data_IF_398243195962
#
_entry.id   IF_398243195962
#
_cell.length_a   1.000
_cell.length_b   1.000
_cell.length_c   1.000
_cell.angle_alpha   90.00
_cell.angle_beta   90.00
_cell.angle_gamma   90.00
#
_symmetry.space_group_name_H-M   'P 1'
#
loop_
_entity.id
_entity.type
_entity.pdbx_description
1 polymer ?
#
# COMPACT_ATOMS: atom_id res chain seq x y z
N UNK A 1 16.66 -30.04 8.38
CA UNK A 1 15.80 -30.42 10.05
C UNK A 1 15.73 -29.51 10.78
N UNK A 2 17.06 -28.83 11.43
CA UNK A 2 17.07 -27.64 12.32
C UNK A 2 16.14 -26.17 12.39
N UNK A 3 16.39 -25.66 10.78
CA UNK A 3 15.77 -24.97 10.68
C UNK A 3 14.61 -24.88 10.60
N UNK A 4 13.76 -25.93 10.15
CA UNK A 4 11.98 -26.22 9.80
C UNK A 4 11.86 -26.24 11.14
N UNK A 5 12.59 -27.06 12.33
CA UNK A 5 12.04 -27.10 13.73
C UNK A 5 11.80 -25.83 14.56
N UNK A 6 12.61 -24.77 13.83
CA UNK A 6 12.69 -23.55 14.70
C UNK A 6 11.79 -22.94 14.00
N UNK A 7 11.18 -23.02 12.51
CA UNK A 7 9.98 -22.18 11.76
C UNK A 7 9.23 -23.06 12.85
N UNK A 8 8.61 -24.02 12.69
CA UNK A 8 7.48 -24.65 12.77
C UNK A 8 7.19 -24.10 14.68
N UNK A 9 7.89 -24.28 15.75
CA UNK A 9 7.68 -23.68 17.17
C UNK A 9 7.61 -22.49 16.90
N UNK A 10 8.09 -21.74 16.09
CA UNK A 10 7.94 -19.62 16.06
C UNK A 10 6.75 -19.79 15.38
N UNK A 11 6.01 -20.51 14.38
CA UNK A 11 4.88 -20.69 13.79
C UNK A 11 3.43 -20.88 14.89
N UNK A 12 4.09 -21.59 15.99
CA UNK A 12 2.91 -22.63 16.78
C UNK A 12 2.97 -21.41 18.00
N UNK A 13 4.19 -20.71 18.27
CA UNK A 13 3.93 -19.65 19.54
C UNK A 13 2.98 -18.47 18.54
N UNK A 14 3.44 -17.56 17.21
CA UNK A 14 2.82 -17.11 16.88
C UNK A 14 0.93 -17.24 16.87
N UNK A 15 0.65 -18.60 16.77
CA UNK A 15 -0.66 -18.86 16.82
C UNK A 15 -1.30 -18.03 17.99
N UNK A 16 -0.74 -18.55 19.49
CA UNK A 16 -0.83 -18.71 20.61
C UNK A 16 -0.98 -16.76 20.90
N UNK A 17 0.13 -16.32 20.04
CA UNK A 17 -0.10 -14.70 20.43
C UNK A 17 -1.68 -14.01 20.27
N UNK A 18 -1.80 -13.35 21.47
CA UNK A 18 -2.66 -12.20 21.08
C UNK A 18 -2.65 -11.25 20.21
N UNK A 19 -3.66 -11.15 19.08
CA UNK A 19 -3.38 -10.07 17.96
C UNK A 19 -3.13 -8.56 18.68
N UNK A 20 -2.11 -7.75 18.48
CA UNK A 20 -1.58 -6.68 19.71
C UNK A 20 -1.69 -6.03 18.28
N UNK A 21 -1.71 -4.51 18.26
CA UNK A 21 -1.45 -3.76 16.92
C UNK A 21 0.04 -2.93 17.47
N UNK A 22 0.76 -3.48 18.61
CA UNK A 22 2.30 -3.07 18.74
C UNK A 22 2.39 -4.36 17.87
N UNK A 23 2.22 -5.29 17.57
CA UNK A 23 3.08 -6.61 17.18
C UNK A 23 2.68 -6.55 15.50
N UNK A 24 2.06 -5.75 15.30
CA UNK A 24 1.28 -5.47 13.96
C UNK A 24 2.57 -5.23 12.90
N UNK A 25 2.78 -6.03 11.79
CA UNK A 25 3.68 -6.35 10.73
C UNK A 25 3.17 -6.24 8.98
N UNK A 26 3.62 -5.55 8.74
CA UNK A 26 3.32 -5.62 7.23
C UNK A 26 3.13 -7.13 6.44
N UNK A 27 1.75 -7.86 6.42
CA UNK A 27 2.41 -9.21 5.18
C UNK A 27 1.13 -8.96 4.08
N UNK A 28 2.47 -8.70 2.76
CA UNK A 28 1.94 -7.66 1.89
C UNK A 28 1.71 -8.69 0.72
N UNK A 29 0.76 -8.58 0.27
CA UNK A 29 0.25 -9.62 -1.00
C UNK A 29 0.04 -8.60 -2.07
N UNK A 30 0.95 -8.66 -3.39
CA UNK A 30 1.02 -8.16 -4.19
C UNK A 30 0.85 -8.35 -5.83
N UNK A 31 -0.15 -7.90 -6.10
CA UNK A 31 -0.24 -8.11 -7.05
C UNK A 31 -0.07 -7.73 -8.79
N UNK A 32 0.93 -8.38 -9.36
CA UNK A 32 2.05 -7.49 -9.83
C UNK A 32 1.39 -7.58 -11.53
N UNK A 33 1.07 -8.70 -12.20
CA UNK A 33 0.52 -9.08 -13.22
C UNK A 33 1.87 -9.00 -13.93
N UNK A 34 2.24 -8.47 -15.00
CA UNK A 34 3.60 -8.83 -16.21
C UNK A 34 4.78 -7.94 -15.30
N UNK A 35 5.64 -8.40 -14.52
CA UNK A 35 7.05 -8.20 -13.65
C UNK A 35 7.58 -6.89 -14.17
N UNK A 36 7.62 -7.42 -15.57
CA UNK A 36 8.62 -6.41 -16.33
C UNK A 36 7.72 -4.64 -16.42
N UNK A 37 6.94 -4.92 -16.37
CA UNK A 37 5.64 -3.28 -16.66
C UNK A 37 5.28 -3.06 -15.33
N UNK A 38 6.12 -3.35 -14.14
CA UNK A 38 4.91 -2.99 -12.74
C UNK A 38 6.79 -3.16 -11.57
N UNK A 39 7.86 -2.77 -12.30
CA UNK A 39 9.20 -2.63 -10.79
C UNK A 39 8.82 -1.84 -10.23
N UNK A 40 7.97 -0.38 -10.43
CA UNK A 40 8.03 0.25 -9.20
C UNK A 40 6.91 0.04 -8.32
N UNK A 41 5.88 -0.60 -8.89
CA UNK A 41 5.16 -1.73 -7.54
C UNK A 41 5.80 -2.38 -7.23
N UNK A 42 6.98 -3.25 -7.35
CA UNK A 42 7.57 -4.33 -6.94
C UNK A 42 8.32 -3.17 -6.00
N UNK A 43 9.01 -2.27 -6.45
CA UNK A 43 10.02 -1.27 -5.42
C UNK A 43 9.27 -0.70 -4.25
N UNK A 44 8.04 -0.26 -4.25
CA UNK A 44 6.94 -0.04 -3.33
C UNK A 44 6.94 -0.75 -2.31
N UNK A 45 6.46 -2.39 -2.76
CA UNK A 45 6.29 -3.22 -1.94
C UNK A 45 7.54 -3.89 -1.47
N UNK A 46 8.88 -3.76 -1.62
CA UNK A 46 9.92 -3.89 -0.74
C UNK A 46 10.20 -3.12 0.52
N UNK A 47 10.17 -1.97 -0.39
CA UNK A 47 10.06 -0.01 0.70
C UNK A 47 9.06 -0.83 1.89
N UNK A 48 7.89 -1.55 1.87
CA UNK A 48 6.78 -1.28 2.74
C UNK A 48 7.21 -2.81 3.70
N UNK A 49 7.96 -3.69 3.04
CA UNK A 49 7.97 -5.21 3.58
C UNK A 49 9.44 -5.42 4.38
N UNK A 50 9.90 -4.12 4.05
CA UNK A 50 11.93 -4.17 4.68
C UNK A 50 11.31 -4.97 5.88
N UNK A 51 12.79 -5.37 6.73
CA UNK A 51 12.96 -5.81 7.82
C UNK A 51 12.21 -6.48 9.02
N UNK A 52 10.97 -6.28 8.36
CA UNK A 52 10.40 -6.63 9.51
C UNK A 52 8.72 -7.01 8.77
N UNK A 53 8.27 -6.70 7.49
CA UNK A 53 7.53 -7.23 6.76
C UNK A 53 7.48 -8.26 6.00
N UNK A 54 6.52 -9.63 5.42
CA UNK A 54 6.32 -10.51 4.39
C UNK A 54 5.44 -9.88 3.60
N UNK A 55 6.46 -10.15 2.20
CA UNK A 55 5.79 -9.76 0.61
C UNK A 55 6.02 -10.82 -0.29
N UNK A 56 4.49 -11.35 -0.55
CA UNK A 56 4.19 -11.96 -1.80
C UNK A 56 4.10 -11.39 -3.08
N UNK A 57 4.78 -11.22 -3.53
CA UNK A 57 4.46 -11.45 -5.04
C UNK A 57 3.99 -12.08 -6.38
N UNK A 58 2.56 -11.71 -6.40
CA UNK A 58 1.77 -12.74 -7.18
C UNK A 58 1.28 -12.37 -8.85
N UNK A 59 1.87 -13.12 -9.43
CA UNK A 59 1.33 -13.12 -11.14
C UNK A 59 0.08 -13.99 -11.26
N UNK A 60 -0.77 -13.86 -11.65
CA UNK A 60 -2.30 -14.91 -12.38
C UNK A 60 -1.99 -14.71 -13.43
N UNK A 61 -2.33 -15.91 -13.86
CA UNK A 61 -2.70 -16.60 -15.34
C UNK A 61 -3.49 -16.72 -15.32
N UNK A 62 -4.47 -16.35 -16.15
CA UNK A 62 -5.75 -16.42 -16.66
C UNK A 62 -6.06 -17.82 -17.68
N UNK A 63 -6.73 -18.95 -16.98
CA UNK A 63 -7.00 -20.14 -18.19
C UNK A 63 -7.28 -21.32 -17.51
N UNK A 64 -7.18 -22.54 -18.38
CA UNK A 64 -7.31 -23.66 -17.53
C UNK A 64 -6.03 -24.70 -17.09
N UNK A 65 -6.08 -25.21 -15.89
CA UNK A 65 -4.42 -25.38 -15.16
C UNK A 65 -3.57 -26.31 -16.50
N UNK A 66 -3.98 -26.98 -17.08
CA UNK A 66 -3.43 -27.66 -18.02
C UNK A 66 -3.13 -27.59 -19.09
N UNK A 67 -3.42 -26.09 -19.66
CA UNK A 67 -3.25 -25.46 -20.37
C UNK A 67 -2.37 -24.83 -19.84
N UNK A 68 -2.12 -23.79 -18.98
CA UNK A 68 -0.87 -22.78 -18.50
C UNK A 68 0.25 -23.44 -17.46
N UNK A 69 0.00 -24.83 -17.05
CA UNK A 69 0.89 -25.46 -16.27
C UNK A 69 2.53 -24.73 -16.56
N UNK A 70 2.85 -25.24 -18.05
CA UNK A 70 4.17 -24.47 -18.57
C UNK A 70 4.80 -23.18 -18.01
N UNK A 71 3.43 -22.07 -18.92
CA UNK A 71 3.61 -20.89 -18.30
C UNK A 71 4.14 -20.54 -16.83
N UNK A 72 3.08 -21.01 -16.30
CA UNK A 72 3.50 -20.67 -14.71
C UNK A 72 4.21 -20.76 -14.04
N UNK A 73 5.65 -22.52 -14.52
CA UNK A 73 6.58 -22.13 -14.16
C UNK A 73 7.86 -21.74 -14.69
N UNK A 74 7.43 -21.54 -16.33
CA UNK A 74 8.13 -20.29 -16.70
C UNK A 74 8.63 -18.53 -15.99
N UNK A 75 7.07 -18.53 -15.65
CA UNK A 75 6.45 -17.12 -15.00
C UNK A 75 7.40 -17.29 -13.72
N UNK A 76 6.98 -18.20 -12.56
CA UNK A 76 7.89 -18.99 -11.39
C UNK A 76 9.43 -18.70 -11.32
N UNK A 77 9.92 -19.06 -12.28
CA UNK A 77 11.61 -19.40 -12.75
C UNK A 77 11.66 -17.61 -13.24
N UNK A 78 11.47 -16.89 -14.04
CA UNK A 78 11.75 -15.56 -14.29
C UNK A 78 11.33 -14.36 -12.87
N UNK A 79 10.28 -14.70 -12.33
CA UNK A 79 10.28 -14.17 -11.17
C UNK A 79 11.48 -14.04 -10.21
N UNK A 80 11.51 -15.51 -9.52
CA UNK A 80 12.66 -15.49 -8.91
C UNK A 80 14.17 -15.54 -9.48
N UNK A 81 14.27 -15.58 -10.45
CA UNK A 81 15.94 -15.11 -11.05
C UNK A 81 15.45 -13.50 -10.73
N UNK A 82 14.46 -12.85 -11.47
CA UNK A 82 14.70 -11.42 -11.04
C UNK A 82 14.80 -11.20 -9.47
N UNK A 83 14.61 -11.60 -9.03
CA UNK A 83 14.44 -11.51 -7.13
C UNK A 83 15.85 -11.79 -6.75
N UNK A 84 16.43 -12.67 -7.31
CA UNK A 84 17.59 -12.80 -7.37
C UNK A 84 18.71 -11.74 -7.42
N UNK A 85 18.30 -11.86 -8.84
CA UNK A 85 19.29 -10.61 -9.28
C UNK A 85 19.66 -9.25 -8.98
N UNK A 86 18.18 -9.07 -8.42
CA UNK A 86 18.05 -7.77 -7.43
C UNK A 86 18.20 -7.48 -5.90
N UNK A 87 18.73 -8.92 -5.55
CA UNK A 87 18.56 -8.93 -3.66
C UNK A 87 17.53 -8.95 -3.23
N UNK A 88 16.69 -9.06 -3.69
CA UNK A 88 15.24 -8.50 -3.09
C UNK A 88 14.57 -9.89 -2.09
N UNK A 89 14.35 -9.29 -0.97
CA UNK A 89 13.81 -10.21 0.22
C UNK A 89 12.12 -10.47 -0.19
N UNK A 90 11.88 -10.84 -1.45
CA UNK A 90 10.41 -11.33 -1.43
C UNK A 90 10.06 -12.39 -1.80
N UNK A 91 8.75 -12.87 -1.73
CA UNK A 91 8.73 -14.58 -2.17
C UNK A 91 7.67 -14.51 -3.75
N UNK A 92 8.17 -15.11 -4.68
CA UNK A 92 7.56 -15.12 -5.78
C UNK A 92 6.24 -16.17 -5.70
N UNK A 93 4.92 -15.77 -6.18
CA UNK A 93 4.02 -16.76 -6.62
C UNK A 93 3.08 -16.78 -8.00
N UNK A 94 2.74 -17.72 -8.29
CA UNK A 94 2.55 -17.66 -10.00
C UNK A 94 1.27 -18.79 -9.53
N UNK A 95 -0.01 -17.83 -9.64
CA UNK A 95 -1.48 -18.68 -9.53
C UNK A 95 -2.06 -18.94 -11.20
N UNK A 96 -2.62 -19.85 -11.60
CA UNK A 96 -3.63 -20.66 -12.38
C UNK A 96 -5.46 -20.03 -11.89
N UNK A 97 -5.75 -18.99 -12.36
CA UNK A 97 -6.97 -18.72 -12.18
C UNK A 97 -8.32 -19.38 -13.22
N UNK A 98 -9.17 -19.66 -13.61
CA UNK A 98 -10.36 -19.52 -14.59
C UNK A 98 -10.74 -18.12 -15.28
N UNK A 99 -10.72 -17.60 -13.85
CA UNK A 99 -11.15 -16.13 -13.79
C UNK A 99 -10.55 -15.37 -12.72
N UNK A 100 -10.17 -14.09 -12.97
CA UNK A 100 -9.43 -13.22 -11.89
C UNK A 100 -10.40 -13.04 -11.10
N UNK A 101 -11.57 -12.66 -11.79
CA UNK A 101 -12.57 -12.03 -10.85
C UNK A 101 -13.24 -12.50 -9.49
N UNK A 102 -13.72 -14.25 -9.85
CA UNK A 102 -14.13 -15.24 -9.50
C UNK A 102 -13.03 -15.37 -8.17
N UNK A 103 -11.55 -16.47 -8.90
CA UNK A 103 -10.63 -16.91 -8.36
C UNK A 103 -10.12 -15.96 -6.97
N UNK A 104 -9.88 -14.43 -6.86
CA UNK A 104 -9.12 -13.35 -6.27
C UNK A 104 -9.77 -13.45 -4.59
N UNK A 105 -10.86 -13.50 -4.63
CA UNK A 105 -11.57 -13.69 -2.87
C UNK A 105 -11.18 -14.92 -2.65
N UNK A 106 -11.13 -16.34 -3.56
CA UNK A 106 -10.24 -17.79 -2.72
C UNK A 106 -9.18 -17.59 -2.55
N UNK A 107 -8.40 -17.13 -3.51
CA UNK A 107 -6.77 -17.20 -3.34
C UNK A 107 -6.10 -16.12 -1.50
N UNK A 108 -7.11 -14.97 -1.92
CA UNK A 108 -6.91 -13.60 -0.70
C UNK A 108 -7.33 -14.79 0.45
N UNK A 109 -8.27 -15.65 0.82
CA UNK A 109 -8.58 -16.13 2.02
C UNK A 109 -7.27 -17.77 1.83
N UNK A 110 -7.43 -18.11 1.21
CA UNK A 110 -6.35 -19.39 1.09
C UNK A 110 -4.94 -19.30 1.32
N UNK A 111 -4.56 -17.97 0.67
CA UNK A 111 -2.94 -17.55 1.02
C UNK A 111 -2.90 -17.26 2.27
N UNK A 112 -1.92 -18.19 2.93
CA UNK A 112 -1.29 -17.89 3.93
C UNK A 112 0.17 -18.50 4.27
N UNK A 113 1.01 -18.56 5.44
CA UNK A 113 2.06 -18.80 5.91
C UNK A 113 1.56 -19.40 7.36
N UNK A 114 0.98 -20.22 7.31
CA UNK A 114 0.26 -20.99 8.61
C UNK A 114 -0.68 -19.82 9.32
N UNK A 115 -0.18 -19.56 10.69
CA UNK A 115 -0.66 -18.67 11.01
C UNK A 115 -0.35 -16.87 10.37
N UNK A 116 0.41 -16.33 9.64
CA UNK A 116 0.45 -15.40 9.26
C UNK A 116 -0.74 -15.51 7.84
N UNK A 117 -1.42 -14.17 8.09
CA UNK A 117 -2.08 -14.01 6.92
C UNK A 117 -1.71 -12.59 6.47
N UNK A 118 -1.80 -12.14 4.94
CA UNK A 118 -1.78 -11.26 4.54
C UNK A 118 -2.70 -10.39 5.55
N UNK A 119 -2.16 -8.78 5.78
CA UNK A 119 -3.07 -7.69 5.73
C UNK A 119 -2.90 -6.85 5.29
N UNK A 120 -2.63 -6.82 4.20
CA UNK A 120 -2.61 -5.83 3.31
C UNK A 120 -2.67 -6.08 1.95
N UNK A 121 -3.52 -5.99 0.69
CA UNK A 121 -3.20 -6.24 -0.62
C UNK A 121 -3.10 -5.10 -1.26
N UNK A 122 -1.97 -5.24 -2.16
CA UNK A 122 -1.50 -3.98 -2.98
C UNK A 122 -2.02 -4.10 -4.52
N UNK A 123 -2.21 -3.06 -4.82
CA UNK A 123 -2.52 -2.72 -6.45
C UNK A 123 -1.71 -1.99 -7.11
N UNK A 124 -1.49 -1.59 -8.55
CA UNK A 124 -1.23 -0.90 -9.02
C UNK A 124 -2.05 -0.26 -9.95
N UNK A 125 -2.29 1.18 -10.04
CA UNK A 125 -3.75 1.46 -10.38
C UNK A 125 -3.71 0.98 -11.52
N UNK A 126 -5.04 1.13 -12.04
CA UNK A 126 -5.71 0.63 -13.53
C UNK A 126 -4.97 1.89 -14.34
N UNK A 127 -4.99 1.50 -15.98
CA UNK A 127 -4.57 2.82 -16.86
C UNK A 127 -5.76 2.66 -17.76
N UNK A 128 -6.01 1.74 -17.69
CA UNK A 128 -6.91 1.38 -18.89
C UNK A 128 -8.71 1.36 -17.94
N UNK A 129 -9.15 1.73 -18.99
CA UNK A 129 -10.76 2.25 -18.42
C UNK A 129 -11.63 0.95 -18.56
N UNK A 130 -11.42 -0.10 -19.45
CA UNK A 130 -12.01 -1.20 -19.60
C UNK A 130 -11.37 -2.09 -18.38
N UNK A 131 -10.76 -1.72 -17.45
CA UNK A 131 -10.67 -2.43 -16.47
C UNK A 131 -10.94 -1.62 -14.97
N UNK A 132 -11.77 -0.92 -14.84
CA UNK A 132 -12.17 0.21 -13.72
C UNK A 132 -13.08 -0.66 -13.26
N UNK A 133 -13.82 -0.95 -13.86
CA UNK A 133 -15.34 -1.54 -13.05
C UNK A 133 -14.26 -2.76 -12.18
N UNK A 134 -13.70 -3.57 -13.25
CA UNK A 134 -13.31 -5.04 -12.08
C UNK A 134 -12.26 -4.64 -11.24
N UNK A 135 -11.73 -3.74 -11.20
CA UNK A 135 -10.23 -3.20 -10.33
C UNK A 135 -11.22 -2.66 -8.81
N UNK A 136 -12.27 -1.93 -9.31
CA UNK A 136 -13.23 -1.91 -8.29
C UNK A 136 -13.71 -2.86 -7.56
N UNK A 137 -14.62 -3.35 -8.22
CA UNK A 137 -14.81 -4.55 -7.44
C UNK A 137 -13.96 -5.92 -7.26
N UNK A 138 -12.61 -5.71 -7.16
CA UNK A 138 -11.27 -6.30 -6.77
C UNK A 138 -11.23 -5.49 -5.13
N UNK A 139 -11.21 -4.19 -4.92
CA UNK A 139 -10.76 -3.35 -3.85
C UNK A 139 -12.62 -3.52 -3.19
N UNK A 140 -13.44 -3.99 -3.30
CA UNK A 140 -14.51 -4.21 -2.84
C UNK A 140 -14.17 -5.51 -2.30
N UNK A 141 -13.90 -6.52 -2.69
CA UNK A 141 -13.52 -7.59 -2.34
C UNK A 141 -12.50 -8.19 -1.23
N UNK A 142 -11.34 -7.11 -1.22
CA UNK A 142 -10.67 -7.19 -0.17
C UNK A 142 -10.96 -6.64 0.87
N UNK A 143 -11.74 -5.35 0.45
CA UNK A 143 -12.61 -4.81 1.89
C UNK A 143 -13.26 -5.78 2.51
N UNK A 144 -14.11 -7.05 2.34
CA UNK A 144 -15.11 -7.59 2.69
C UNK A 144 -14.33 -8.68 2.87
N UNK A 145 -13.11 -8.98 2.98
CA UNK A 145 -12.22 -9.92 3.91
C UNK A 145 -11.60 -9.72 4.77
N UNK A 146 -11.63 -8.05 4.53
CA UNK A 146 -11.42 -7.80 6.02
C UNK A 146 -9.95 -7.13 6.00
N UNK A 147 -9.20 -6.74 4.65
CA UNK A 147 -7.69 -6.26 5.02
C UNK A 147 -7.59 -4.56 4.28
N UNK A 148 -6.69 -4.45 4.14
CA UNK A 148 -5.86 -2.90 4.18
C UNK A 148 -5.77 -2.98 2.89
N UNK A 149 -5.97 -2.34 1.91
CA UNK A 149 -5.72 -1.76 0.18
C UNK A 149 -5.06 -0.32 -0.06
N UNK A 150 -3.69 -0.77 -0.58
CA UNK A 150 -3.01 -0.31 -0.96
C UNK A 150 -2.36 -0.18 -2.83
N UNK A 151 -3.27 1.12 -3.22
CA UNK A 151 -3.41 1.53 -4.66
C UNK A 151 -1.57 2.46 -4.89
N UNK A 152 -0.66 1.83 -5.84
CA UNK A 152 0.00 3.12 -6.35
C UNK A 152 -0.03 2.98 -7.83
N UNK A 153 -0.19 4.78 -7.68
CA UNK A 153 -0.38 5.63 -8.55
C UNK A 153 0.85 5.94 -9.36
N UNK A 154 1.29 5.50 -9.97
CA UNK A 154 2.86 5.40 -10.20
C UNK A 154 3.06 6.28 -11.30
N UNK A 155 4.07 7.43 -11.00
CA UNK A 155 4.76 8.42 -11.88
C UNK A 155 5.72 8.70 -12.72
N UNK A 156 6.45 6.82 -12.38
CA UNK A 156 7.90 7.18 -12.83
C UNK A 156 8.69 7.79 -12.36
N UNK A 157 8.66 8.21 -10.58
CA UNK A 157 9.51 8.99 -10.03
C UNK A 157 10.92 7.97 -9.95
N UNK A 158 11.23 8.55 -10.43
CA UNK A 158 13.53 8.49 -9.60
C UNK A 158 13.65 9.08 -8.74
N UNK A 159 13.71 8.45 -7.29
CA UNK A 159 14.65 9.16 -6.43
C UNK A 159 15.68 9.45 -6.36
N UNK A 160 16.46 10.61 -6.57
CA UNK A 160 17.56 11.12 -6.88
C UNK A 160 18.38 10.70 -5.62
N UNK A 161 19.85 10.31 -5.54
CA UNK A 161 20.70 10.12 -3.91
C UNK A 161 20.43 11.58 -3.81
N UNK A 162 20.86 11.33 -2.45
CA UNK A 162 21.54 12.57 -1.88
C UNK A 162 20.65 14.03 -1.58
N UNK A 163 19.20 13.81 -2.03
CA UNK A 163 18.41 15.35 -2.34
C UNK A 163 17.49 14.41 -1.21
N UNK A 164 17.19 15.81 -0.09
CA UNK A 164 16.28 16.12 0.63
C UNK A 164 14.60 15.87 0.40
N UNK A 165 14.78 14.99 0.62
CA UNK A 165 12.86 14.06 -0.01
C UNK A 165 11.57 14.19 1.37
N UNK A 166 10.33 14.21 0.52
CA UNK A 166 9.30 14.81 1.09
C UNK A 166 8.18 13.65 1.14
N UNK A 167 7.29 13.35 1.80
CA UNK A 167 6.20 12.24 2.28
C UNK A 167 5.43 12.93 2.44
N UNK A 168 4.21 13.55 1.81
CA UNK A 168 3.10 14.06 2.21
C UNK A 168 2.11 13.02 2.76
N UNK A 169 1.73 13.30 3.79
CA UNK A 169 0.33 12.45 4.69
C UNK A 169 -1.12 13.74 4.54
N UNK A 170 -2.18 13.66 4.01
CA UNK A 170 -3.09 14.21 3.87
C UNK A 170 -4.23 13.68 4.41
N UNK A 171 -4.50 14.18 5.77
CA UNK A 171 -5.18 13.64 6.60
C UNK A 171 -6.86 14.56 6.33
N UNK A 172 -7.60 13.81 6.13
CA UNK A 172 -9.22 13.91 5.65
C UNK A 172 -10.00 13.31 6.48
N UNK A 173 -9.75 12.85 7.48
CA UNK A 173 -10.30 12.07 8.46
C UNK A 173 -9.73 10.84 9.30
N UNK A 174 -10.65 10.54 10.40
CA UNK A 174 -9.67 9.96 11.31
C UNK A 174 -9.20 7.72 10.82
N UNK A 175 -9.96 7.44 9.75
CA UNK A 175 -10.04 6.10 9.49
C UNK A 175 -8.56 5.90 8.57
N UNK A 176 -8.19 6.21 7.75
CA UNK A 176 -7.19 5.62 6.85
C UNK A 176 -5.41 6.33 8.08
N UNK A 177 -5.66 7.29 8.66
CA UNK A 177 -4.58 8.53 9.05
C UNK A 177 -3.25 7.24 9.67
N UNK A 178 -3.69 6.28 10.96
CA UNK A 178 -2.66 5.74 11.31
C UNK A 178 -2.16 5.22 10.63
N UNK A 179 -2.89 4.42 9.02
CA UNK A 179 -2.37 3.37 8.45
C UNK A 179 -0.84 4.23 7.42
N UNK A 180 -1.84 5.48 6.47
CA UNK A 180 -0.94 6.02 5.84
C UNK A 180 0.39 6.76 6.83
N UNK A 181 0.26 7.15 8.04
CA UNK A 181 1.63 7.06 8.90
C UNK A 181 2.68 6.60 8.70
N UNK A 182 1.93 5.08 9.12
CA UNK A 182 2.70 4.22 9.11
C UNK A 182 3.20 3.40 8.02
N UNK A 183 2.75 3.47 6.92
CA UNK A 183 3.20 3.58 5.27
C UNK A 183 4.58 4.16 5.18
N UNK A 184 4.51 5.60 5.18
CA UNK A 184 4.90 6.32 5.37
C UNK A 184 6.22 6.52 6.21
N UNK A 185 6.27 6.42 7.35
CA UNK A 185 7.31 5.63 8.11
C UNK A 185 8.13 4.33 7.48
N UNK A 186 7.59 3.38 7.28
CA UNK A 186 7.77 2.15 6.60
C UNK A 186 8.91 2.53 5.12
N UNK A 187 8.27 3.54 4.60
CA UNK A 187 9.06 3.92 3.58
C UNK A 187 10.51 4.52 3.66
N UNK A 188 10.09 5.32 4.73
CA UNK A 188 11.25 6.56 5.01
C UNK A 188 12.37 5.79 5.93
N UNK A 189 12.60 4.82 6.26
CA UNK A 189 12.81 3.80 7.01
C UNK A 189 14.24 2.43 5.74
N UNK A 190 13.95 3.33 4.22
CA UNK A 190 14.97 2.78 3.59
C UNK A 190 15.86 3.70 3.20
N UNK A 191 16.99 3.03 2.67
CA UNK A 191 18.36 2.99 2.45
C UNK A 191 18.17 4.76 1.16
N UNK A 192 17.18 4.36 0.35
CA UNK A 192 17.09 4.94 -0.88
C UNK A 192 15.87 6.05 -0.07
N UNK A 193 15.10 6.53 0.51
CA UNK A 193 14.64 7.37 1.42
C UNK A 193 15.29 8.07 2.88
N UNK A 194 16.66 8.17 2.88
CA UNK A 194 17.73 8.47 3.42
C UNK A 194 17.28 10.11 3.32
N UNK A 195 17.40 11.11 4.61
CA UNK A 195 16.66 12.49 4.77
C UNK A 195 15.17 12.55 4.21
N UNK A 196 14.55 12.14 4.86
CA UNK A 196 13.30 11.95 4.38
C UNK A 196 12.83 13.06 5.66
N UNK A 197 12.14 13.81 4.83
CA UNK A 197 11.16 14.66 5.88
C UNK A 197 9.71 14.26 5.69
N UNK A 198 8.58 13.44 6.80
CA UNK A 198 7.39 13.28 6.58
C UNK A 198 6.69 14.52 7.14
N UNK A 199 5.35 14.75 6.08
CA UNK A 199 4.58 15.75 6.78
C UNK A 199 3.26 15.30 6.54
N UNK A 200 2.61 15.79 8.09
CA UNK A 200 0.89 16.00 8.08
C UNK A 200 0.04 16.79 8.05
N UNK A 201 -0.46 17.07 6.71
CA UNK A 201 -0.99 17.30 6.09
C UNK A 201 -2.47 17.87 6.52
N UNK A 202 -2.83 18.93 6.79
CA UNK A 202 -4.81 19.07 6.69
C UNK A 202 -4.88 20.49 6.15
N UNK A 203 -6.51 20.62 5.06
CA UNK A 203 -6.69 21.90 4.91
C UNK A 203 -7.63 22.21 6.11
N UNK A 204 -7.62 23.49 6.45
CA UNK A 204 -8.68 23.84 7.60
C UNK A 204 -9.36 25.31 6.93
N UNK A 205 -10.83 25.53 7.20
CA UNK A 205 -11.22 26.60 6.38
C UNK A 205 -10.85 28.20 6.97
N UNK A 206 -10.40 28.17 8.11
CA UNK A 206 -10.34 29.48 8.93
C UNK A 206 -8.95 29.12 9.96
N UNK A 207 -8.55 30.36 10.52
CA UNK A 207 -7.37 30.30 11.96
C UNK A 207 -8.18 29.76 13.20
N UNK A 208 -9.49 29.54 13.34
CA UNK A 208 -9.52 29.20 14.80
C UNK A 208 -9.71 27.69 14.71
N UNK A 209 -9.86 27.16 13.83
CA UNK A 209 -9.63 25.49 13.91
C UNK A 209 -7.92 25.36 13.74
N UNK A 210 -7.60 25.73 12.98
CA UNK A 210 -5.94 25.53 13.32
C UNK A 210 -5.17 25.29 14.46
N UNK A 211 -5.56 25.72 15.25
CA UNK A 211 -4.96 25.17 16.70
C UNK A 211 -5.64 24.02 17.21
N UNK A 212 -6.03 23.41 16.72
CA UNK A 212 -6.92 22.24 17.37
C UNK A 212 -6.32 21.15 16.46
N UNK A 213 -6.48 21.46 15.09
CA UNK A 213 -5.87 20.25 14.27
C UNK A 213 -4.86 19.92 14.35
N UNK A 214 -4.12 20.93 14.55
CA UNK A 214 -2.49 21.13 14.77
C UNK A 214 -1.55 20.10 15.92
N UNK A 215 -2.72 20.41 17.03
CA UNK A 215 -2.51 19.68 18.29
C UNK A 215 -2.86 18.33 18.10
N UNK A 216 -4.11 17.65 17.47
CA UNK A 216 -4.64 16.18 16.88
C UNK A 216 -3.17 15.69 16.07
N UNK A 217 -3.18 16.26 14.93
CA UNK A 217 -1.57 15.72 14.08
C UNK A 217 -0.32 15.65 14.88
N UNK A 218 0.11 16.62 15.78
CA UNK A 218 1.39 16.09 16.45
C UNK A 218 0.97 15.70 17.32
N UNK A 219 -0.16 15.22 18.71
CA UNK A 219 -0.43 14.04 19.13
C UNK A 219 -0.03 12.80 18.74
N UNK A 220 -1.08 12.64 17.59
CA UNK A 220 -0.46 11.81 16.63
C UNK A 220 0.93 10.92 16.29
N UNK A 221 1.62 12.09 15.42
CA UNK A 221 2.99 11.70 15.59
C UNK A 221 4.06 11.17 16.69
N UNK A 222 3.65 11.91 17.68
CA UNK A 222 4.34 11.60 19.44
C UNK A 222 3.98 10.32 19.74
N UNK A 223 2.35 9.90 19.80
CA UNK A 223 2.08 8.20 20.23
C UNK A 223 2.72 7.58 19.25
N UNK A 224 2.66 7.76 17.53
CA UNK A 224 3.04 6.29 16.78
C UNK A 224 4.83 6.70 16.99
N UNK A 225 5.15 7.77 17.68
CA UNK A 225 6.74 8.16 18.04
C UNK A 225 7.67 8.27 16.53
N UNK A 226 6.69 8.62 15.66
CA UNK A 226 7.47 8.52 14.29
C UNK A 226 7.68 10.76 14.18
N UNK A 227 8.86 10.69 13.75
CA UNK A 227 9.74 11.96 13.35
C UNK A 227 8.54 12.56 12.38
N UNK A 228 7.92 13.22 12.39
CA UNK A 228 6.76 14.08 11.17
C UNK A 228 6.27 15.31 11.88
N UNK A 229 6.35 16.41 10.26
CA UNK A 229 5.99 17.82 10.79
C UNK A 229 4.58 17.88 10.51
N UNK A 230 3.51 18.12 11.41
CA UNK A 230 2.43 18.91 11.14
C UNK A 230 2.19 19.85 10.68
N UNK A 231 1.25 19.89 9.35
CA UNK A 231 1.45 21.27 8.69
C UNK A 231 -0.24 21.56 8.30
N UNK A 232 -0.88 22.69 8.61
CA UNK A 232 -1.88 22.90 8.73
C UNK A 232 -2.29 24.02 7.33
N UNK A 233 -2.92 23.91 6.47
CA UNK A 233 -2.83 24.46 5.27
C UNK A 233 -4.63 25.07 5.43
N UNK A 234 -4.67 26.85 5.73
CA UNK A 234 -5.81 27.23 5.92
C UNK A 234 -5.91 28.13 4.73
N UNK A 235 -7.25 27.33 3.82
CA UNK A 235 -7.76 27.98 2.37
C UNK A 235 -9.27 27.23 2.44
N UNK A 236 -9.78 28.24 1.51
CA UNK A 236 -11.10 27.79 0.68
C UNK A 236 -11.20 27.31 -0.22
N UNK A 237 -10.20 27.51 -1.11
CA UNK A 237 -9.60 26.67 -2.29
C UNK A 237 -10.21 25.20 -2.85
N UNK A 238 -10.43 24.98 -3.60
CA UNK A 238 -10.55 23.65 -3.83
C UNK A 238 -9.72 22.65 -3.59
N UNK A 239 -10.08 21.20 -2.35
CA UNK A 239 -8.68 20.29 -2.08
C UNK A 239 -7.71 20.18 -3.41
N UNK A 240 -8.21 20.09 -4.57
CA UNK A 240 -7.06 19.89 -5.58
C UNK A 240 -6.20 20.45 -5.80
N UNK A 241 -6.84 22.39 -5.67
CA UNK A 241 -5.67 23.37 -6.04
C UNK A 241 -4.95 23.10 -4.63
N UNK A 242 -5.28 23.38 -3.20
CA UNK A 242 -4.39 23.15 -1.94
C UNK A 242 -3.18 21.97 -2.43
N UNK A 243 -4.24 21.03 -2.78
CA UNK A 243 -3.03 19.49 -3.07
C UNK A 243 -1.83 19.88 -3.74
N UNK A 244 -2.39 20.13 -5.46
CA UNK A 244 -1.37 20.54 -6.02
C UNK A 244 -0.07 21.76 -5.50
N UNK A 245 -0.94 23.07 -4.62
CA UNK A 245 0.16 24.08 -4.37
C UNK A 245 1.38 23.50 -3.52
N UNK A 246 0.98 22.73 -2.27
CA UNK A 246 1.38 22.07 -1.76
C UNK A 246 2.20 21.02 -1.58
N UNK A 247 1.84 20.05 -2.68
CA UNK A 247 2.25 18.42 -2.54
C UNK A 247 3.23 18.15 -4.03
N UNK A 248 3.17 18.87 -5.10
CA UNK A 248 3.56 18.85 -6.47
C UNK A 248 4.93 18.72 -6.58
N UNK A 249 5.38 19.25 -5.60
CA UNK A 249 7.16 18.80 -5.80
C UNK A 249 7.56 17.92 -4.60
N UNK A 250 6.43 17.19 -4.18
CA UNK A 250 6.76 16.26 -2.99
C UNK A 250 7.07 15.08 -3.70
N UNK A 251 8.08 14.33 -3.12
CA UNK A 251 8.28 12.68 -3.60
C UNK A 251 7.26 11.74 -3.58
N UNK A 252 6.79 11.57 -2.63
CA UNK A 252 5.27 11.09 -2.47
C UNK A 252 4.15 11.92 -1.71
N UNK A 253 3.08 10.95 -2.28
CA UNK A 253 1.62 11.85 -1.57
C UNK A 253 1.14 10.08 -1.58
N UNK A 254 0.39 10.60 0.05
CA UNK A 254 -0.24 9.15 0.54
C UNK A 254 -1.68 10.11 1.15
N UNK A 255 -2.81 9.32 0.40
CA UNK A 255 -4.28 10.02 0.59
C UNK A 255 -4.90 8.76 1.00
N UNK A 256 -5.83 8.53 1.63
CA UNK A 256 -7.28 7.76 2.19
C UNK A 256 -8.09 8.14 0.72
N UNK A 257 -9.12 6.56 0.36
CA UNK A 257 -9.47 7.10 -0.69
C UNK A 257 -10.68 5.99 -0.03
N UNK A 258 -12.19 6.19 -0.42
CA UNK A 258 -13.14 5.54 -0.42
C UNK A 258 -13.48 5.02 -1.32
N UNK A 259 -13.76 3.56 -1.22
CA UNK A 259 -14.54 2.58 -2.25
C UNK A 259 -15.96 3.26 -2.56
N UNK A 260 -15.85 3.37 -4.18
CA UNK A 260 -17.12 3.98 -4.48
C UNK A 260 -18.36 2.74 -4.24
N UNK A 261 -19.53 2.87 -4.27
CA UNK A 261 -21.02 2.06 -3.89
C UNK A 261 -20.82 1.75 -5.79
N UNK A 262 -21.19 0.53 -5.67
CA UNK A 262 -21.54 -0.12 -7.03
C UNK A 262 -22.40 0.89 -8.03
N UNK A 263 -21.70 0.99 -9.24
CA UNK A 263 -22.11 1.89 -10.24
C UNK A 263 -21.84 3.10 -10.38
N UNK A 264 -20.67 3.84 -9.31
CA UNK A 264 -19.98 4.55 -9.38
C UNK A 264 -18.43 4.83 -9.73
N UNK A 265 -18.11 3.84 -9.76
CA UNK A 265 -16.99 3.52 -10.09
C UNK A 265 -16.20 4.22 -11.15
N UNK A 266 -16.90 4.68 -12.45
CA UNK A 266 -16.02 5.19 -13.13
C UNK A 266 -16.09 6.52 -13.06
N UNK A 267 -17.11 7.32 -12.42
CA UNK A 267 -17.07 8.37 -11.80
C UNK A 267 -15.95 9.20 -11.06
N UNK A 268 -15.99 7.88 -9.25
CA UNK A 268 -15.03 7.90 -8.68
C UNK A 268 -13.37 8.03 -9.23
N UNK A 269 -12.87 7.05 -9.84
CA UNK A 269 -11.93 6.90 -11.04
C UNK A 269 -12.02 8.55 -11.35
N UNK A 270 -12.51 8.65 -12.71
CA UNK A 270 -12.42 10.25 -13.26
C UNK A 270 -12.18 11.37 -12.08
N UNK A 271 -12.60 11.25 -11.37
CA UNK A 271 -12.38 12.08 -9.82
C UNK A 271 -11.32 12.27 -9.29
N UNK A 272 -10.48 11.01 -9.15
CA UNK A 272 -9.72 10.86 -8.52
C UNK A 272 -8.54 10.66 -9.30
N UNK A 273 -8.55 10.48 -11.01
CA UNK A 273 -7.75 10.80 -12.06
C UNK A 273 -7.20 12.36 -11.62
N UNK A 274 -8.40 13.17 -11.98
CA UNK A 274 -8.38 14.43 -12.27
C UNK A 274 -7.60 15.03 -11.05
N UNK A 275 -8.12 14.29 -9.94
CA UNK A 275 -7.72 15.16 -8.15
C UNK A 275 -5.99 14.65 -8.96
N UNK A 276 -5.52 13.83 -9.30
CA UNK A 276 -3.83 13.34 -8.70
C UNK A 276 -3.11 13.75 -10.70
N UNK A 277 -4.03 14.48 -11.22
CA UNK A 277 -2.81 14.73 -12.65
C UNK A 277 -1.82 15.04 -12.04
N UNK A 278 -1.43 16.56 -11.64
CA UNK A 278 -0.51 17.03 -11.81
C UNK A 278 0.65 16.47 -10.46
N UNK A 279 -0.27 15.64 -9.65
CA UNK A 279 0.55 15.32 -8.27
C UNK A 279 2.04 14.25 -9.07
N UNK A 280 2.89 14.22 -7.98
CA UNK A 280 3.84 12.98 -8.21
C UNK A 280 3.07 11.63 -7.75
N UNK A 281 4.54 10.65 -7.44
CA UNK A 281 3.65 9.10 -7.36
C UNK A 281 3.09 9.29 -5.77
N UNK A 282 2.07 8.76 -6.43
CA UNK A 282 0.60 8.72 -5.31
C UNK A 282 0.34 7.53 -4.63
N UNK A 283 0.22 6.96 -3.56
CA UNK A 283 -0.53 5.93 -2.56
C UNK A 283 -2.09 6.38 -2.02
N UNK A 284 -2.72 5.63 -3.01
CA UNK A 284 -3.97 5.73 -1.99
C UNK A 284 -4.60 4.38 -1.03
N UNK A 285 -5.09 4.80 0.01
CA UNK A 285 -4.98 3.66 0.91
C UNK A 285 -6.49 3.77 1.10
N UNK A 286 -6.96 2.22 1.69
CA UNK A 286 -8.03 1.89 2.22
C UNK A 286 -7.88 1.45 3.80
N UNK A 287 -7.50 1.87 4.82
CA UNK A 287 -7.78 1.20 6.13
C UNK A 287 -8.85 0.24 6.59
N UNK A 288 -8.80 -0.70 7.51
CA UNK A 288 -9.84 -1.42 8.14
C UNK A 288 -9.46 -1.22 9.57
N UNK A 289 -8.48 -0.03 9.76
CA UNK A 289 -8.79 0.08 10.85
C UNK A 289 -7.84 -0.67 12.02
N UNK A 290 -7.24 -1.56 11.46
CA UNK A 290 -6.09 -2.46 12.68
C UNK A 290 -5.20 -2.37 12.71
N UNK A 291 -4.17 -0.90 12.33
CA UNK A 291 -3.11 -0.24 12.23
C UNK A 291 -3.51 0.78 13.57
N UNK A 292 -3.44 0.22 14.72
CA UNK A 292 -3.10 1.46 16.21
C UNK A 292 -1.93 1.78 16.26
N UNK A 293 -1.67 2.99 16.26
CA UNK A 293 -0.36 3.89 16.67
C UNK A 293 -0.92 3.94 18.23
N UNK A 294 -1.69 3.89 18.92
CA UNK A 294 -1.63 4.67 20.31
C UNK A 294 -1.40 3.42 21.14
N UNK A 295 0.00 3.65 21.51
CA UNK A 295 0.68 2.18 22.55
C UNK A 295 0.61 2.56 23.80
#
# INVERSE_FOLDING_TARGET
>A
GFIYSRISRNMQILTKMKENSKNWRPTILVFVGVLNKRVNLVQFSKWLGKDAGIVSLVNVITGELKDCITQRDESLEQMNHFIELNKLALYPEVVIMKDFDSGLSSFIQGHSLAPIKPNIVMFGWPQKETRIIHFYKHLQTVTELNKNIVCVMDKSYFLKQGSKKVIDCWWRGCDNGSFMIMLAYLISQNVEWENTTIRLMRQVPNEEEKGKHLRELQHIATEARIEAHAEIVISNESYQDVLNKHSRESNLVVLGIEIPAPGQELAHYTAIEKLLTQMPTTILVKSIGDVDLKS
#
